data_IF_579701378020
#
_entry.id   IF_579701378020
#
_cell.length_a   1.000
_cell.length_b   1.000
_cell.length_c   1.000
_cell.angle_alpha   90.00
_cell.angle_beta   90.00
_cell.angle_gamma   90.00
#
_symmetry.space_group_name_H-M   'P 1'
#
loop_
_entity.id
_entity.type
_entity.pdbx_description
1 polymer ?
#
# COMPACT_ATOMS: atom_id res chain seq x y z
N UNK A 1 78.09 -16.94 53.88
CA UNK A 1 79.65 -15.91 54.55
C UNK A 1 80.51 -16.41 53.21
N UNK A 2 81.04 -14.92 52.65
CA UNK A 2 81.03 -13.31 53.18
C UNK A 2 80.74 -12.51 51.16
N UNK A 3 80.61 -11.30 51.89
CA UNK A 3 81.08 -10.18 51.05
C UNK A 3 80.08 -9.48 49.58
N UNK A 4 79.40 -8.64 49.36
CA UNK A 4 79.65 -7.47 49.69
C UNK A 4 78.68 -6.21 48.93
N UNK A 5 78.41 -5.63 49.53
CA UNK A 5 77.58 -4.58 49.62
C UNK A 5 78.40 -3.49 48.26
N UNK A 6 77.18 -2.71 47.48
CA UNK A 6 77.61 -1.30 46.91
C UNK A 6 76.04 -1.20 46.96
N UNK A 7 75.61 0.15 47.32
CA UNK A 7 74.43 1.06 47.22
C UNK A 7 74.81 2.13 46.17
N UNK A 8 73.98 2.29 45.14
CA UNK A 8 74.32 3.43 44.15
C UNK A 8 72.85 4.03 43.85
N UNK A 9 73.01 5.40 43.92
CA UNK A 9 71.93 6.36 43.97
C UNK A 9 70.89 6.45 42.69
N UNK A 10 70.27 6.71 43.24
CA UNK A 10 68.86 7.33 42.58
C UNK A 10 69.11 8.24 41.28
N UNK A 11 68.51 7.86 40.43
CA UNK A 11 68.37 8.64 38.85
C UNK A 11 66.58 8.93 38.74
N UNK A 12 65.88 9.68 38.77
CA UNK A 12 64.36 9.93 38.66
C UNK A 12 64.53 10.43 37.13
N UNK A 13 64.11 9.70 36.31
CA UNK A 13 63.46 10.46 35.18
C UNK A 13 61.91 10.68 35.15
N UNK A 14 61.57 11.92 34.69
CA UNK A 14 61.04 12.29 34.49
C UNK A 14 60.46 11.95 33.12
N UNK A 15 59.29 11.34 33.10
CA UNK A 15 58.54 10.71 31.82
C UNK A 15 57.88 11.85 30.81
N UNK A 16 57.94 12.20 30.20
CA UNK A 16 57.06 13.45 29.97
C UNK A 16 56.43 12.76 28.68
N UNK A 17 55.50 12.03 29.23
CA UNK A 17 53.99 11.79 28.54
C UNK A 17 53.52 12.53 27.36
N UNK A 18 54.07 12.79 26.01
CA UNK A 18 53.46 13.53 25.21
C UNK A 18 52.53 12.99 24.86
N UNK A 19 50.69 13.42 25.07
CA UNK A 19 49.81 12.57 24.16
C UNK A 19 49.57 13.05 23.20
N UNK A 20 49.86 11.95 22.39
CA UNK A 20 49.63 11.94 20.73
C UNK A 20 48.37 11.81 20.66
N UNK A 21 47.04 13.19 20.48
CA UNK A 21 45.58 12.45 20.10
C UNK A 21 45.61 12.23 18.84
N UNK A 22 45.75 10.79 18.58
CA UNK A 22 45.06 10.27 17.26
C UNK A 22 43.52 10.41 17.06
N UNK A 23 43.36 11.67 16.49
CA UNK A 23 42.19 11.82 15.80
C UNK A 23 41.59 11.36 15.25
N UNK A 24 41.50 9.70 15.21
CA UNK A 24 40.71 8.81 14.22
C UNK A 24 39.89 9.49 12.91
N UNK A 25 40.16 10.07 12.11
CA UNK A 25 39.10 10.52 11.42
C UNK A 25 38.50 9.04 10.42
N UNK A 26 37.20 9.14 11.11
CA UNK A 26 36.18 8.00 10.44
C UNK A 26 36.20 8.35 8.84
N UNK A 27 36.69 7.54 8.32
CA UNK A 27 36.37 7.76 6.72
C UNK A 27 34.48 8.17 6.50
N UNK A 28 35.29 9.39 6.03
CA UNK A 28 33.75 10.25 5.47
C UNK A 28 33.09 9.39 4.05
N UNK A 29 31.89 8.24 4.28
CA UNK A 29 31.74 7.12 3.30
C UNK A 29 31.29 8.55 2.52
N UNK A 30 31.87 8.76 1.21
CA UNK A 30 31.15 9.67 0.42
C UNK A 30 29.52 9.23 0.23
N UNK A 31 28.73 10.28 0.71
CA UNK A 31 27.77 10.18 0.48
C UNK A 31 27.41 9.76 -1.01
N UNK A 32 26.48 8.90 -1.26
CA UNK A 32 26.26 8.81 -2.93
C UNK A 32 25.80 10.47 -2.57
N UNK A 33 25.85 11.20 -4.27
CA UNK A 33 25.33 12.46 -4.42
C UNK A 33 24.07 12.29 -4.96
N UNK A 34 22.66 12.91 -4.33
CA UNK A 34 21.47 12.67 -4.33
C UNK A 34 21.42 13.26 -5.79
N UNK A 35 20.38 13.02 -6.51
CA UNK A 35 19.22 13.72 -7.31
C UNK A 35 18.68 15.24 -6.98
N UNK A 36 18.97 15.89 -6.27
CA UNK A 36 18.67 17.36 -5.56
C UNK A 36 17.15 17.62 -5.91
N UNK A 37 16.22 16.45 -6.77
CA UNK A 37 14.79 16.55 -7.48
C UNK A 37 14.06 15.76 -6.41
N UNK A 38 12.83 16.68 -6.21
CA UNK A 38 11.08 15.93 -6.02
C UNK A 38 10.52 15.36 -6.85
N UNK A 39 11.18 15.05 -8.25
CA UNK A 39 10.31 14.45 -9.20
C UNK A 39 11.51 13.40 -10.12
N UNK A 40 10.91 12.75 -10.95
CA UNK A 40 11.39 11.43 -11.27
C UNK A 40 10.79 11.10 -12.19
N UNK A 41 11.08 9.78 -13.40
CA UNK A 41 10.52 8.61 -14.01
C UNK A 41 10.86 7.28 -13.37
N UNK A 42 9.61 6.40 -13.33
CA UNK A 42 9.67 4.84 -12.84
C UNK A 42 9.20 4.14 -14.22
N UNK A 43 9.16 3.31 -14.09
CA UNK A 43 8.94 1.83 -14.97
C UNK A 43 8.07 0.80 -13.98
N UNK A 44 6.71 0.89 -14.21
CA UNK A 44 5.30 0.26 -13.71
C UNK A 44 4.89 -0.35 -14.36
N UNK A 45 4.07 -1.51 -13.85
CA UNK A 45 2.85 -1.97 -14.22
C UNK A 45 1.84 -1.28 -14.20
N UNK A 46 1.07 -1.03 -15.55
CA UNK A 46 -0.46 -0.26 -15.30
C UNK A 46 -0.88 -0.61 -13.90
N UNK A 47 -2.21 -1.03 -13.97
CA UNK A 47 -3.21 -1.39 -12.30
C UNK A 47 -1.81 -2.97 -12.56
N UNK A 48 -2.56 -3.93 -13.01
CA UNK A 48 -1.27 -4.93 -13.39
C UNK A 48 -1.60 -5.60 -14.78
N UNK A 49 -0.41 -6.57 -15.11
CA UNK A 49 -0.50 -7.51 -16.10
C UNK A 49 -1.74 -7.86 -16.89
N UNK A 50 -2.84 -8.30 -15.85
CA UNK A 50 -3.85 -9.40 -16.67
C UNK A 50 -4.94 -8.13 -16.59
N UNK A 51 -5.10 -7.35 -16.23
CA UNK A 51 -6.04 -6.08 -16.06
C UNK A 51 -5.90 -4.93 -16.98
N UNK A 52 -4.92 -5.17 -17.78
CA UNK A 52 -4.62 -4.13 -18.95
C UNK A 52 -4.29 -4.97 -20.13
N UNK A 53 -4.11 -6.03 -20.15
CA UNK A 53 -4.02 -6.59 -21.08
C UNK A 53 -5.73 -7.84 -21.30
N UNK A 54 -5.94 -8.08 -20.17
CA UNK A 54 -7.01 -9.04 -20.54
C UNK A 54 -7.00 -10.42 -20.32
N UNK A 55 -5.72 -10.85 -20.28
CA UNK A 55 -5.20 -12.01 -20.74
C UNK A 55 -4.72 -13.31 -19.27
N UNK A 56 -5.90 -13.93 -19.11
CA UNK A 56 -5.96 -15.05 -17.97
C UNK A 56 -5.27 -15.64 -18.14
N UNK A 57 -3.88 -15.99 -19.26
CA UNK A 57 -3.00 -16.92 -19.01
C UNK A 57 -2.02 -16.61 -18.52
N UNK A 58 -2.06 -15.42 -18.65
CA UNK A 58 -0.46 -14.77 -17.75
C UNK A 58 0.13 -15.36 -16.70
N UNK A 59 1.06 -15.87 -16.04
CA UNK A 59 1.57 -16.97 -14.87
C UNK A 59 3.05 -16.20 -14.56
N UNK A 60 3.60 -16.20 -13.34
CA UNK A 60 5.09 -15.52 -13.24
C UNK A 60 5.78 -15.73 -13.47
N UNK A 61 6.39 -17.22 -13.99
CA UNK A 61 7.45 -17.92 -14.66
C UNK A 61 8.88 -17.31 -13.94
N UNK A 62 8.65 -17.13 -13.16
CA UNK A 62 9.92 -16.82 -12.08
C UNK A 62 10.59 -15.68 -12.62
N UNK A 63 9.14 -14.23 -12.39
CA UNK A 63 10.05 -12.91 -13.01
C UNK A 63 11.01 -13.10 -14.39
N UNK A 64 10.37 -13.61 -15.32
CA UNK A 64 10.78 -14.11 -16.68
C UNK A 64 10.10 -12.49 -17.18
N UNK A 65 10.66 -11.76 -17.85
CA UNK A 65 10.26 -10.48 -19.01
C UNK A 65 9.67 -11.07 -19.71
N UNK A 66 9.61 -12.37 -20.43
CA UNK A 66 9.30 -12.61 -21.40
C UNK A 66 7.70 -13.51 -20.72
N UNK A 67 7.13 -13.32 -19.65
CA UNK A 67 5.98 -13.93 -18.65
C UNK A 67 4.51 -12.79 -19.12
N UNK A 68 5.44 -11.32 -19.31
CA UNK A 68 4.08 -10.78 -19.11
C UNK A 68 4.54 -9.94 -20.56
N UNK A 69 3.72 -9.00 -21.52
CA UNK A 69 3.68 -8.71 -22.93
C UNK A 69 4.16 -7.14 -22.21
N UNK A 70 5.07 -6.43 -22.75
CA UNK A 70 5.74 -5.16 -22.82
C UNK A 70 4.80 -4.27 -22.99
N UNK A 71 3.61 -4.12 -23.09
CA UNK A 71 2.54 -3.24 -23.08
C UNK A 71 2.17 -3.53 -22.02
N UNK A 72 2.04 -4.30 -20.78
CA UNK A 72 1.37 -3.74 -19.55
C UNK A 72 2.27 -2.72 -18.75
N UNK A 73 3.47 -2.85 -19.10
CA UNK A 73 4.65 -1.37 -19.04
C UNK A 73 3.81 -0.56 -19.21
N UNK A 74 4.16 0.63 -17.97
CA UNK A 74 4.11 2.37 -18.53
C UNK A 74 5.15 2.78 -17.66
N UNK A 75 5.62 3.96 -18.67
CA UNK A 75 7.04 4.69 -18.12
C UNK A 75 5.88 6.05 -17.51
N UNK A 76 5.74 6.36 -16.05
CA UNK A 76 5.28 7.44 -15.52
C UNK A 76 6.09 8.06 -14.63
N UNK A 77 5.51 9.53 -13.87
CA UNK A 77 6.14 10.24 -13.47
C UNK A 77 6.10 10.04 -11.82
N UNK A 78 7.42 9.73 -11.29
CA UNK A 78 7.44 9.78 -9.44
C UNK A 78 7.66 10.83 -9.08
N UNK A 79 6.58 11.14 -8.07
CA UNK A 79 6.21 12.33 -7.57
C UNK A 79 7.22 12.34 -5.83
N UNK A 80 6.67 13.39 -5.46
CA UNK A 80 7.15 13.85 -3.79
C UNK A 80 8.45 12.97 -3.59
N UNK A 81 9.64 13.29 -4.12
CA UNK A 81 11.39 12.31 -3.95
C UNK A 81 11.45 13.56 -3.05
N UNK A 82 12.46 13.01 -2.19
CA UNK A 82 12.83 13.85 -1.22
C UNK A 82 14.68 14.14 -1.56
N UNK A 83 15.00 13.80 -3.06
CA UNK A 83 16.14 13.97 -3.29
C UNK A 83 17.10 13.46 -2.95
N UNK A 84 17.09 12.48 -2.16
CA UNK A 84 18.10 11.72 -1.96
C UNK A 84 18.90 10.74 -3.05
N UNK A 85 18.13 10.24 -4.30
CA UNK A 85 18.04 9.41 -5.13
C UNK A 85 17.96 8.32 -5.00
N UNK A 86 17.03 7.57 -3.42
CA UNK A 86 15.94 6.67 -3.10
C UNK A 86 14.70 6.88 -3.55
N UNK A 87 14.07 5.71 -3.44
CA UNK A 87 12.46 5.83 -3.37
C UNK A 87 12.27 6.04 -2.15
N UNK A 88 12.67 7.74 -1.89
CA UNK A 88 12.19 8.03 -0.85
C UNK A 88 11.39 9.37 -0.59
N UNK A 89 10.46 9.60 0.27
CA UNK A 89 9.37 10.89 0.06
C UNK A 89 8.87 11.51 0.76
N UNK A 90 7.50 12.25 0.39
CA UNK A 90 6.93 13.03 1.71
C UNK A 90 5.74 11.82 2.06
N UNK A 91 5.07 11.35 0.95
CA UNK A 91 4.38 10.33 1.42
C UNK A 91 4.68 8.53 1.55
N UNK A 92 5.65 8.24 0.85
CA UNK A 92 6.26 6.84 1.21
C UNK A 92 7.95 6.85 1.26
N UNK A 93 8.19 5.96 1.75
CA UNK A 93 9.68 5.52 2.07
C UNK A 93 9.51 4.23 1.66
N UNK A 94 10.05 3.80 0.63
CA UNK A 94 10.61 2.60 0.56
C UNK A 94 12.07 1.96 1.05
N UNK A 95 11.97 0.79 2.26
CA UNK A 95 12.94 0.53 2.84
C UNK A 95 13.10 -1.15 2.45
N UNK A 96 14.19 -1.40 1.75
CA UNK A 96 14.67 -2.66 1.16
C UNK A 96 15.51 -3.14 2.77
N UNK A 97 15.08 -3.95 2.77
CA UNK A 97 15.87 -5.13 4.08
C UNK A 97 16.68 -6.32 3.85
N UNK A 98 16.30 -6.58 2.50
CA UNK A 98 16.85 -7.89 1.72
C UNK A 98 16.52 -7.03 0.14
N UNK A 99 17.71 -7.73 -0.63
CA UNK A 99 17.85 -6.96 -2.07
C UNK A 99 18.83 -5.76 -1.88
N UNK A 100 19.37 -5.08 -3.36
CA UNK A 100 19.89 -3.58 -3.51
C UNK A 100 18.84 -2.80 -3.62
N UNK A 101 18.38 -1.67 -2.95
CA UNK A 101 17.48 -0.44 -2.99
C UNK A 101 18.21 0.28 -4.15
N UNK A 102 16.65 0.35 -4.59
CA UNK A 102 16.84 1.19 -5.80
C UNK A 102 17.46 2.73 -5.59
N UNK A 103 18.13 3.15 -6.74
CA UNK A 103 19.11 4.37 -6.20
C UNK A 103 19.62 4.86 -7.70
N UNK A 104 19.05 6.01 -7.99
CA UNK A 104 19.23 7.56 -9.02
C UNK A 104 19.74 8.58 -9.10
N UNK A 105 20.76 8.66 -9.45
CA UNK A 105 21.26 10.22 -9.07
C UNK A 105 20.34 11.26 -10.04
N UNK A 106 19.47 10.67 -11.12
CA UNK A 106 18.84 11.65 -11.52
C UNK A 106 17.95 11.16 -11.73
N UNK A 107 16.82 10.20 -10.73
CA UNK A 107 15.47 9.91 -10.45
C UNK A 107 14.91 9.14 -11.34
N UNK A 108 15.58 8.55 -12.03
CA UNK A 108 15.41 7.46 -13.51
C UNK A 108 15.00 5.84 -12.62
N UNK A 109 14.67 5.55 -13.00
CA UNK A 109 14.26 4.31 -12.53
C UNK A 109 13.43 3.48 -13.21
N UNK A 110 14.15 2.66 -14.57
CA UNK A 110 13.54 1.68 -15.60
C UNK A 110 14.43 0.59 -15.04
N UNK A 111 13.39 -0.03 -14.47
CA UNK A 111 13.63 -1.91 -14.42
C UNK A 111 12.50 -2.10 -15.09
N UNK A 112 12.88 -3.58 -15.39
CA UNK A 112 11.98 -4.89 -15.54
C UNK A 112 11.46 -5.50 -14.49
N UNK A 113 10.61 -6.49 -14.42
CA UNK A 113 10.14 -7.66 -13.07
C UNK A 113 11.45 -8.41 -13.03
N UNK A 114 11.70 -8.60 -13.57
CA UNK A 114 13.25 -9.53 -13.57
C UNK A 114 14.35 -8.71 -12.57
N UNK A 115 14.26 -7.73 -12.14
CA UNK A 115 14.52 -7.10 -10.69
C UNK A 115 14.15 -6.52 -9.93
N UNK A 116 14.66 -7.03 -8.37
CA UNK A 116 14.08 -6.27 -7.36
C UNK A 116 13.57 -4.93 -7.38
N UNK A 117 14.79 -4.22 -7.98
CA UNK A 117 13.97 -2.55 -8.16
C UNK A 117 12.55 -2.50 -8.55
N UNK A 118 12.18 -3.27 -9.36
CA UNK A 118 10.91 -2.99 -10.03
C UNK A 118 10.08 -2.95 -8.93
N UNK A 119 10.31 -4.07 -8.35
CA UNK A 119 8.79 -3.88 -7.11
C UNK A 119 9.00 -2.60 -5.92
N UNK A 120 10.09 -2.05 -6.02
CA UNK A 120 10.23 -0.86 -5.05
C UNK A 120 9.69 0.41 -5.59
N UNK A 121 9.87 0.27 -7.13
CA UNK A 121 9.13 1.59 -8.05
C UNK A 121 7.71 1.52 -7.89
N UNK A 122 6.91 -0.16 -7.91
CA UNK A 122 5.80 -0.16 -8.43
C UNK A 122 4.99 0.31 -6.70
N UNK A 123 5.74 0.30 -5.67
CA UNK A 123 5.19 0.67 -4.06
C UNK A 123 5.26 2.06 -3.99
N UNK A 124 6.66 2.21 -4.33
CA UNK A 124 6.48 3.82 -4.75
C UNK A 124 5.42 5.00 -5.17
N UNK A 125 5.25 4.12 -6.36
CA UNK A 125 4.67 4.65 -7.05
C UNK A 125 2.70 4.34 -6.87
N UNK A 126 2.48 3.55 -6.57
CA UNK A 126 1.20 3.06 -5.76
C UNK A 126 0.39 3.66 -4.98
N UNK A 127 1.53 3.26 -3.62
CA UNK A 127 1.32 3.90 -2.41
C UNK A 127 1.30 6.13 -2.28
N UNK A 128 2.19 6.43 -2.97
CA UNK A 128 2.03 8.19 -3.82
C UNK A 128 0.51 8.15 -4.29
N UNK A 129 0.51 6.93 -5.28
CA UNK A 129 -0.95 7.51 -6.34
C UNK A 129 -2.18 7.60 -5.32
N UNK A 130 -2.18 6.40 -4.20
CA UNK A 130 -3.66 6.12 -3.26
C UNK A 130 -3.65 7.56 -2.32
N UNK A 131 -2.27 8.11 -1.80
CA UNK A 131 -2.23 8.98 -0.66
C UNK A 131 -3.03 10.53 -1.84
N UNK A 132 -2.45 10.46 -2.55
CA UNK A 132 -3.04 12.02 -3.33
C UNK A 132 -4.55 11.44 -4.26
N UNK A 133 -4.65 10.09 -4.41
CA UNK A 133 -6.34 9.79 -4.64
C UNK A 133 -7.00 10.63 -3.29
N UNK A 134 -6.60 10.10 -1.84
CA UNK A 134 -7.56 10.38 -0.69
C UNK A 134 -7.25 11.77 -0.87
N UNK A 135 -6.25 12.73 -1.17
CA UNK A 135 -6.26 14.33 -0.98
C UNK A 135 -7.09 14.63 -2.01
N UNK A 136 -6.99 14.47 -3.13
CA UNK A 136 -8.08 14.76 -4.20
C UNK A 136 -9.49 14.45 -3.14
N UNK A 137 -10.13 14.13 -2.76
CA UNK A 137 -11.10 13.23 -2.20
C UNK A 137 -11.66 14.37 -1.25
N UNK A 138 -10.55 15.39 -0.91
CA UNK A 138 -10.75 16.51 0.09
C UNK A 138 -9.70 16.33 1.94
N UNK A 139 -9.37 15.01 1.95
CA UNK A 139 -8.78 14.67 2.86
C UNK A 139 -7.43 15.20 3.32
N UNK A 140 -7.11 15.98 3.96
CA UNK A 140 -6.17 16.12 4.62
C UNK A 140 -5.93 18.15 4.30
N UNK A 141 -7.41 18.84 3.33
CA UNK A 141 -7.63 20.22 3.33
C UNK A 141 -8.82 20.57 3.35
N UNK A 142 -10.34 20.13 3.35
CA UNK A 142 -11.31 20.08 3.48
C UNK A 142 -11.85 19.57 4.37
N UNK A 143 -11.17 18.12 4.71
CA UNK A 143 -11.52 16.95 5.45
C UNK A 143 -10.60 16.50 6.41
N UNK A 144 -10.93 15.79 7.15
CA UNK A 144 -9.63 15.79 8.15
C UNK A 144 -8.28 14.64 7.44
N UNK A 145 -7.37 15.00 8.01
CA UNK A 145 -5.93 13.86 7.02
C UNK A 145 -6.04 12.21 7.23
N UNK A 146 -5.52 12.11 6.54
CA UNK A 146 -5.12 10.07 6.65
C UNK A 146 -4.26 10.35 6.19
N UNK A 147 -3.13 9.46 6.94
CA UNK A 147 -2.01 8.83 6.91
C UNK A 147 -1.30 9.84 6.41
N UNK A 148 -1.77 11.52 6.74
CA UNK A 148 -0.51 12.80 6.41
C UNK A 148 0.70 12.56 6.76
N UNK A 149 1.66 11.49 6.41
CA UNK A 149 3.36 11.43 6.96
C UNK A 149 3.23 10.38 5.87
N UNK A 150 5.01 10.59 5.84
CA UNK A 150 5.89 9.52 5.09
C UNK A 150 5.41 8.29 5.93
N UNK A 151 5.15 7.40 4.73
CA UNK A 151 4.53 5.65 5.51
C UNK A 151 5.62 4.42 4.92
N UNK A 152 6.19 3.66 5.50
CA UNK A 152 7.25 3.09 5.38
C UNK A 152 6.94 1.69 4.67
N UNK A 153 7.15 1.34 3.29
CA UNK A 153 6.78 0.05 2.73
C UNK A 153 8.44 -0.64 2.50
N UNK A 154 7.85 -1.68 3.13
CA UNK A 154 9.42 -3.13 3.17
C UNK A 154 8.67 -4.14 2.06
N UNK A 155 9.44 -4.42 0.64
CA UNK A 155 9.41 -4.94 -0.03
C UNK A 155 10.18 -6.47 0.89
N UNK A 156 9.88 -7.48 -0.43
CA UNK A 156 10.45 -8.99 0.15
C UNK A 156 10.92 -9.17 1.29
N UNK A 157 10.04 -8.86 2.23
CA UNK A 157 10.13 -9.58 3.25
C UNK A 157 9.63 -11.02 4.13
N UNK A 158 9.39 -11.83 2.71
CA UNK A 158 8.50 -12.78 2.95
C UNK A 158 8.60 -14.08 2.06
N UNK A 159 9.49 -15.49 1.68
CA UNK A 159 9.47 -16.08 0.62
C UNK A 159 8.36 -17.10 0.49
N UNK A 160 7.00 -16.30 1.67
CA UNK A 160 5.46 -17.18 0.89
C UNK A 160 4.40 -15.64 0.76
N UNK A 161 3.78 -16.22 -0.04
CA UNK A 161 2.24 -15.55 -0.54
C UNK A 161 1.86 -15.05 0.47
N UNK A 162 1.95 -13.68 1.13
CA UNK A 162 1.47 -13.21 1.65
C UNK A 162 1.91 -11.71 2.18
N UNK A 163 1.00 -10.56 2.24
CA UNK A 163 1.20 -9.64 2.73
C UNK A 163 0.92 -9.09 3.94
N UNK A 164 1.28 -7.69 4.59
CA UNK A 164 0.73 -7.33 5.65
C UNK A 164 0.78 -5.69 6.14
N UNK A 165 -0.27 -5.05 6.64
CA UNK A 165 0.29 -3.93 7.65
C UNK A 165 0.52 -4.50 8.69
N UNK A 166 1.01 -3.54 9.80
CA UNK A 166 1.42 -3.81 11.08
C UNK A 166 1.53 -2.37 11.42
N UNK A 167 0.39 -2.24 13.06
CA UNK A 167 0.59 -0.63 13.44
C UNK A 167 1.66 -0.67 14.42
N UNK A 168 2.58 -1.49 14.61
CA UNK A 168 3.72 -1.30 15.15
C UNK A 168 4.60 -2.07 15.29
N UNK A 169 5.70 -1.75 14.18
CA UNK A 169 6.19 -0.67 13.39
C UNK A 169 4.56 -0.32 12.74
N UNK A 170 4.22 0.97 12.75
CA UNK A 170 3.45 1.35 11.30
C UNK A 170 4.30 1.38 10.02
N UNK A 171 3.91 0.13 9.25
CA UNK A 171 4.49 0.16 8.28
C UNK A 171 3.50 -1.40 7.17
N UNK A 172 3.71 -1.32 5.86
CA UNK A 172 3.21 -2.24 5.08
C UNK A 172 4.67 -3.00 4.70
N UNK A 173 4.42 -4.66 4.88
CA UNK A 173 5.29 -5.73 4.10
C UNK A 173 4.22 -6.26 2.77
N UNK A 174 5.48 -6.44 1.84
CA UNK A 174 5.21 -7.24 0.64
C UNK A 174 5.70 -8.72 0.86
N UNK A 175 5.22 -9.28 0.01
CA UNK A 175 5.51 -11.33 0.01
C UNK A 175 6.10 -11.36 -1.36
N UNK A 176 6.24 -12.24 -1.68
CA UNK A 176 7.11 -12.77 -3.04
C UNK A 176 6.78 -14.18 -3.31
N UNK A 177 5.31 -14.38 -2.86
CA UNK A 177 4.65 -15.97 -2.92
C UNK A 177 3.95 -16.15 -4.32
N UNK A 178 4.30 -16.71 -5.42
CA UNK A 178 3.91 -17.01 -6.39
C UNK A 178 3.92 -15.97 -7.26
N UNK A 179 3.56 -15.15 -7.53
CA UNK A 179 3.49 -13.82 -8.44
C UNK A 179 4.14 -12.60 -6.80
N UNK A 180 5.07 -12.00 -7.59
CA UNK A 180 5.48 -11.25 -6.31
C UNK A 180 4.54 -10.30 -5.97
N UNK A 181 3.85 -9.91 -4.50
CA UNK A 181 2.74 -9.08 -4.23
C UNK A 181 2.90 -7.99 -4.77
N UNK A 182 4.42 -7.13 -4.73
CA UNK A 182 4.58 -6.26 -4.94
C UNK A 182 4.52 -5.32 -6.66
N UNK A 183 4.08 -6.40 -7.58
CA UNK A 183 3.89 -6.79 -9.07
C UNK A 183 2.48 -6.33 -9.37
N UNK A 184 1.58 -6.61 -8.32
CA UNK A 184 -0.09 -6.25 -8.44
C UNK A 184 -0.25 -4.92 -7.73
N UNK A 185 -0.55 -3.78 -8.19
CA UNK A 185 -1.02 -2.45 -7.72
C UNK A 185 -2.78 -2.13 -6.97
N UNK A 186 -2.74 -3.84 -7.08
CA UNK A 186 -3.88 -3.49 -5.95
C UNK A 186 -3.85 -4.26 -4.75
N UNK A 187 -2.77 -5.33 -4.43
CA UNK A 187 -2.07 -5.95 -3.54
C UNK A 187 -1.53 -4.39 -2.62
N UNK A 188 -0.59 -3.40 -3.52
CA UNK A 188 -0.08 -2.41 -2.52
C UNK A 188 -1.14 -1.66 -1.96
N UNK A 189 -2.28 -1.24 -3.25
CA UNK A 189 -3.17 -0.32 -2.68
C UNK A 189 -4.03 -1.08 -1.52
N UNK A 190 -4.20 -2.19 -1.68
CA UNK A 190 -5.55 -2.73 -0.41
C UNK A 190 -4.40 -2.84 0.92
N UNK A 191 -3.16 -3.28 0.92
CA UNK A 191 -2.42 -2.90 2.13
C UNK A 191 -2.27 -1.33 2.76
N UNK A 192 -2.38 -0.40 1.91
CA UNK A 192 -2.21 0.98 2.15
C UNK A 192 -4.06 1.34 3.06
N UNK A 193 -4.99 0.45 2.40
CA UNK A 193 -5.63 0.39 2.92
C UNK A 193 -6.18 0.64 4.33
N UNK A 194 -5.52 -0.58 4.56
CA UNK A 194 -5.59 -0.85 6.70
C UNK A 194 -4.69 0.01 6.81
N UNK A 195 -3.53 0.95 6.20
CA UNK A 195 -3.05 1.88 6.77
C UNK A 195 -4.00 3.20 7.17
N UNK A 196 -5.11 3.17 5.88
CA UNK A 196 -5.90 4.37 6.17
C UNK A 196 -7.07 4.27 7.18
N UNK A 197 -7.71 3.18 7.54
CA UNK A 197 -7.91 2.44 8.53
C UNK A 197 -7.76 2.65 9.93
N UNK A 198 -6.57 2.33 10.07
CA UNK A 198 -5.63 2.24 11.40
C UNK A 198 -5.57 3.45 11.26
N UNK A 199 -5.05 4.86 10.59
CA UNK A 199 -4.68 6.38 10.91
C UNK A 199 -6.22 6.87 11.29
N UNK A 200 -7.58 6.47 10.62
CA UNK A 200 -8.40 6.76 11.43
C UNK A 200 -9.43 6.37 12.94
N UNK A 201 -9.10 5.22 12.90
CA UNK A 201 -9.59 4.44 14.00
C UNK A 201 -8.24 3.46 14.11
N UNK A 202 -7.69 4.08 15.69
CA UNK A 202 -6.05 3.21 15.35
C UNK A 202 -6.92 1.26 16.79
N UNK A 203 -5.98 0.63 15.96
CA UNK A 203 -6.59 -1.09 16.29
C UNK A 203 -7.91 -0.88 15.86
N UNK A 204 -8.46 -0.85 14.77
CA UNK A 204 -9.46 -1.23 13.70
C UNK A 204 -9.31 -2.67 13.78
N UNK A 205 -9.98 -3.35 13.52
CA UNK A 205 -9.95 -5.39 13.03
C UNK A 205 -10.24 -5.35 14.36
N UNK A 206 -10.47 -4.93 15.15
CA UNK A 206 -10.79 -6.10 16.56
C UNK A 206 -11.39 -7.08 16.79
N UNK A 207 -12.45 -7.14 15.74
CA UNK A 207 -13.82 -8.33 15.91
C UNK A 207 -14.15 -8.61 14.67
N UNK A 208 -14.82 -9.53 14.36
CA UNK A 208 -14.67 -10.43 12.69
C UNK A 208 -14.99 -9.76 11.98
N UNK A 209 -16.46 -8.33 12.20
CA UNK A 209 -16.98 -7.88 11.68
C UNK A 209 -15.96 -6.79 11.33
N UNK A 210 -15.24 -6.10 12.24
CA UNK A 210 -14.62 -5.26 12.03
C UNK A 210 -13.30 -5.20 10.97
N UNK A 211 -13.00 -6.69 11.13
CA UNK A 211 -11.87 -6.88 10.39
C UNK A 211 -12.17 -7.30 9.07
N UNK A 212 -13.25 -7.67 8.83
CA UNK A 212 -13.75 -8.04 7.52
C UNK A 212 -14.36 -6.35 6.78
N UNK A 213 -15.26 -5.30 7.14
CA UNK A 213 -14.79 -4.48 6.63
C UNK A 213 -13.54 -3.81 6.34
N UNK A 214 -12.42 -3.86 7.01
CA UNK A 214 -11.22 -3.59 6.86
C UNK A 214 -10.82 -4.19 5.40
N UNK A 215 -10.68 -5.56 5.41
CA UNK A 215 -9.96 -6.21 4.60
C UNK A 215 -11.13 -5.97 3.05
N UNK A 216 -12.37 -5.63 3.27
CA UNK A 216 -13.31 -5.61 2.24
C UNK A 216 -12.67 -3.88 1.79
N UNK A 217 -12.78 -2.63 2.95
CA UNK A 217 -11.79 -1.48 2.32
C UNK A 217 -10.47 -1.48 1.37
N UNK A 218 -9.84 -2.38 1.77
CA UNK A 218 -8.92 -2.15 0.97
C UNK A 218 -8.72 -2.99 -0.52
N UNK A 219 -9.69 -3.88 -0.69
CA UNK A 219 -10.18 -4.50 -2.47
C UNK A 219 -10.72 -2.77 -2.72
N UNK A 220 -11.65 -2.54 -2.14
CA UNK A 220 -12.82 -1.72 -2.68
C UNK A 220 -11.66 -0.84 -3.02
N UNK A 221 -10.78 -0.08 -2.13
CA UNK A 221 -10.18 0.84 -2.24
C UNK A 221 -9.18 0.52 -3.38
N UNK A 222 -8.45 -0.69 -3.66
CA UNK A 222 -7.77 -0.64 -4.22
C UNK A 222 -8.07 -0.80 -5.74
N UNK A 223 -9.29 -1.48 -6.05
CA UNK A 223 -9.97 -1.45 -7.43
C UNK A 223 -9.68 0.18 -7.43
N UNK A 224 -10.67 1.06 -6.68
CA UNK A 224 -10.93 2.06 -6.78
C UNK A 224 -9.67 3.35 -7.43
N UNK A 225 -8.99 3.22 -7.09
CA UNK A 225 -7.74 3.72 -7.40
C UNK A 225 -7.10 3.22 -8.37
N UNK A 226 -7.01 2.41 -8.44
CA UNK A 226 -6.50 1.62 -10.25
C UNK A 226 -7.47 2.21 -11.20
N UNK A 227 -8.65 2.34 -11.20
CA UNK A 227 -9.28 2.41 -12.24
C UNK A 227 -9.45 4.04 -12.59
N UNK A 228 -9.34 5.05 -11.23
CA UNK A 228 -9.02 6.76 -11.17
C UNK A 228 -7.41 6.92 -11.77
N UNK A 229 -6.36 5.94 -11.38
CA UNK A 229 -4.96 6.00 -12.30
C UNK A 229 -5.06 5.72 -13.72
N UNK A 230 -6.46 4.59 -14.06
CA UNK A 230 -6.30 4.63 -15.70
C UNK A 230 -7.16 5.49 -16.37
N UNK A 231 -7.84 5.90 -16.05
CA UNK A 231 -8.66 7.03 -16.26
C UNK A 231 -7.68 8.31 -16.38
N UNK A 232 -6.73 8.93 -15.58
CA UNK A 232 -5.81 9.68 -15.67
C UNK A 232 -4.87 9.48 -16.74
N UNK A 233 -4.14 8.22 -16.72
CA UNK A 233 -3.24 8.21 -17.57
C UNK A 233 -3.61 7.26 -19.40
N UNK A 234 -4.61 7.25 -19.04
CA UNK A 234 -5.70 6.65 -20.52
C UNK A 234 -5.28 5.34 -20.35
N UNK A 235 -4.83 4.22 -19.70
CA UNK A 235 -4.33 2.92 -19.87
C UNK A 235 -5.69 2.43 -19.63
N UNK A 236 -5.55 0.76 -21.02
CA UNK A 236 -6.63 -0.17 -20.59
C UNK A 236 -7.22 -0.84 -19.38
N UNK A 237 -8.39 -1.00 -19.46
CA UNK A 237 -8.50 -1.90 -17.87
C UNK A 237 -10.21 -3.08 -18.88
N UNK A 238 -9.26 -3.98 -18.73
CA UNK A 238 -9.53 -5.41 -19.96
C UNK A 238 -10.00 -6.53 -19.36
N UNK A 239 -9.80 -6.60 -17.91
CA UNK A 239 -10.23 -7.45 -17.12
C UNK A 239 -11.87 -7.30 -16.61
N UNK A 240 -12.30 -7.61 -15.48
CA UNK A 240 -13.56 -7.42 -14.55
C UNK A 240 -13.18 -6.75 -13.25
N UNK A 241 -14.00 -5.53 -13.49
CA UNK A 241 -13.47 -4.61 -12.39
C UNK A 241 -14.00 -4.94 -10.82
N UNK A 242 -14.69 -6.17 -10.97
CA UNK A 242 -15.41 -6.73 -10.09
C UNK A 242 -14.31 -7.81 -9.30
N UNK A 243 -12.88 -7.72 -9.81
CA UNK A 243 -11.94 -9.03 -9.61
C UNK A 243 -10.84 -8.33 -9.46
N UNK A 244 -10.64 -8.08 -8.09
CA UNK A 244 -9.32 -7.65 -7.36
C UNK A 244 -8.29 -8.83 -7.20
N UNK A 245 -6.87 -7.83 -7.77
CA UNK A 245 -5.39 -8.57 -7.55
C UNK A 245 -5.64 -10.16 -8.55
N UNK A 246 -6.38 -9.70 -9.45
CA UNK A 246 -5.93 -10.45 -10.77
C UNK A 246 -5.01 -11.49 -11.02
N UNK A 247 -3.89 -10.52 -11.36
CA UNK A 247 -2.37 -10.47 -12.22
C UNK A 247 -1.58 -11.79 -10.39
N UNK A 248 -1.65 -11.43 -9.36
CA UNK A 248 -1.13 -12.32 -8.07
C UNK A 248 -2.03 -13.56 -8.29
N UNK A 249 -3.50 -13.26 -8.23
CA UNK A 249 -4.43 -14.49 -8.05
C UNK A 249 -4.05 -15.42 -9.58
N UNK A 250 -3.09 -15.50 -10.61
CA UNK A 250 -2.64 -16.40 -11.91
C UNK A 250 -2.03 -17.38 -10.82
N UNK A 251 -1.68 -17.33 -9.40
CA UNK A 251 -0.70 -18.28 -8.74
C UNK A 251 -1.33 -19.14 -8.45
N UNK A 252 -2.50 -18.91 -7.41
CA UNK A 252 -3.46 -20.27 -6.76
C UNK A 252 -4.87 -20.38 -7.24
N UNK A 253 -5.43 -19.10 -7.97
CA UNK A 253 -6.77 -19.61 -8.62
C UNK A 253 -6.81 -20.07 -9.53
N UNK A 254 -7.90 -20.61 -10.26
CA UNK A 254 -8.18 -21.18 -11.90
C UNK A 254 -8.60 -19.53 -12.71
N UNK A 255 -8.54 -19.78 -13.47
CA UNK A 255 -9.27 -18.51 -14.44
C UNK A 255 -10.87 -18.67 -14.97
N UNK A 256 -11.20 -17.37 -14.37
CA UNK A 256 -10.74 -15.79 -14.20
C UNK A 256 -10.07 -15.53 -12.99
N UNK A 257 -9.21 -15.44 -12.60
CA UNK A 257 -8.02 -15.91 -11.49
C UNK A 257 -8.53 -13.74 -10.72
N UNK A 258 -9.22 -14.46 -9.70
CA UNK A 258 -9.44 -13.38 -8.63
C UNK A 258 -9.88 -14.05 -7.15
N UNK A 259 -8.96 -12.86 -6.61
CA UNK A 259 -8.96 -13.66 -5.11
C UNK A 259 -10.13 -13.27 -4.41
N UNK A 260 -10.74 -12.60 -4.97
CA UNK A 260 -11.84 -12.43 -3.91
C UNK A 260 -13.19 -11.50 -5.28
N UNK A 261 -14.31 -11.63 -4.62
CA UNK A 261 -15.24 -11.28 -5.92
C UNK A 261 -16.21 -9.93 -5.59
N UNK A 262 -16.51 -9.00 -6.09
CA UNK A 262 -17.76 -7.95 -5.51
C UNK A 262 -19.05 -8.14 -5.94
N UNK A 263 -19.43 -9.30 -6.89
CA UNK A 263 -20.70 -9.71 -7.46
C UNK A 263 -21.29 -10.84 -7.24
N UNK A 264 -20.52 -11.79 -6.28
CA UNK A 264 -21.43 -13.36 -5.91
C UNK A 264 -22.18 -12.88 -4.80
N UNK A 265 -22.96 -12.31 -4.97
CA UNK A 265 -24.30 -11.91 -3.86
C UNK A 265 -24.31 -12.73 -2.96
N UNK A 266 -22.98 -12.83 -2.24
CA UNK A 266 -23.13 -12.99 -0.75
C UNK A 266 -23.44 -12.31 0.30
N UNK A 267 -23.97 -12.65 1.42
CA UNK A 267 -24.68 -11.78 2.57
C UNK A 267 -24.23 -12.57 3.35
N UNK A 268 -24.81 -11.90 4.69
CA UNK A 268 -24.36 -12.49 6.47
C UNK A 268 -25.22 -13.76 6.42
N UNK A 269 -26.22 -14.10 5.66
CA UNK A 269 -26.61 -15.40 5.52
C UNK A 269 -25.59 -16.66 5.22
N UNK A 270 -24.22 -16.25 4.36
CA UNK A 270 -23.62 -17.09 3.92
C UNK A 270 -21.77 -17.03 4.23
N UNK A 271 -21.76 -16.21 5.29
CA UNK A 271 -20.44 -15.66 6.13
C UNK A 271 -20.31 -17.14 6.88
N UNK A 272 -18.62 -17.23 6.74
CA UNK A 272 -17.53 -18.41 6.69
C UNK A 272 -16.81 -18.29 8.44
N UNK A 273 -17.06 -16.87 8.41
CA UNK A 273 -16.14 -16.80 10.17
C UNK A 273 -15.04 -16.71 9.79
N UNK A 274 -13.95 -15.79 8.59
CA UNK A 274 -13.49 -15.50 7.89
C UNK A 274 -13.11 -14.46 7.52
N UNK A 275 -12.31 -13.52 7.69
CA UNK A 275 -12.07 -11.80 7.67
C UNK A 275 -12.38 -11.39 5.90
N UNK A 276 -11.30 -11.98 5.25
CA UNK A 276 -11.41 -11.74 3.82
C UNK A 276 -12.38 -12.53 2.82
N UNK A 277 -13.18 -14.00 3.24
CA UNK A 277 -14.48 -14.38 2.90
C UNK A 277 -15.34 -13.27 3.12
N UNK A 278 -15.72 -13.07 4.43
CA UNK A 278 -17.01 -12.45 5.05
C UNK A 278 -16.96 -11.14 4.38
N UNK A 279 -15.59 -10.29 3.89
CA UNK A 279 -15.85 -9.10 3.34
C UNK A 279 -16.07 -8.88 2.31
N UNK A 280 -16.52 -10.07 1.38
CA UNK A 280 -17.17 -10.14 0.26
C UNK A 280 -18.64 -9.30 0.07
N UNK A 281 -18.92 -9.83 1.22
CA UNK A 281 -20.56 -9.49 1.44
C UNK A 281 -20.29 -7.85 1.69
N UNK A 282 -19.75 -7.05 2.52
CA UNK A 282 -19.11 -5.29 2.68
C UNK A 282 -18.93 -4.97 0.83
N UNK A 283 -17.98 -5.33 0.32
CA UNK A 283 -16.95 -5.06 -0.64
C UNK A 283 -18.21 -4.95 -1.83
N UNK A 284 -19.38 -5.99 -1.59
CA UNK A 284 -20.37 -5.82 -2.91
C UNK A 284 -21.26 -4.60 -2.80
N UNK A 285 -22.12 -4.57 -1.54
CA UNK A 285 -22.23 -3.65 -1.07
C UNK A 285 -21.76 -2.13 -1.41
N UNK A 286 -20.20 -2.07 -1.17
CA UNK A 286 -19.82 -0.59 -2.12
C UNK A 286 -19.83 -0.52 -2.89
N UNK A 287 -19.55 -1.79 -3.97
CA UNK A 287 -19.35 -1.75 -5.56
C UNK A 287 -20.71 -1.00 -6.17
N UNK A 288 -21.51 -2.29 -5.92
CA UNK A 288 -22.47 -1.70 -6.13
C UNK A 288 -23.47 -0.31 -5.39
N UNK A 289 -22.97 0.16 -4.94
CA UNK A 289 -23.53 1.76 -4.35
C UNK A 289 -22.54 2.95 -4.86
N UNK A 290 -21.34 2.56 -5.28
CA UNK A 290 -20.59 2.80 -6.23
C UNK A 290 -21.52 3.18 -7.48
N UNK A 291 -21.40 1.92 -7.84
CA UNK A 291 -22.29 2.32 -9.19
C UNK A 291 -23.51 3.14 -9.69
N UNK A 292 -24.40 2.83 -8.62
CA UNK A 292 -25.68 3.50 -8.25
C UNK A 292 -25.70 4.71 -8.04
N UNK A 293 -24.29 5.51 -7.29
CA UNK A 293 -24.07 6.99 -7.65
C UNK A 293 -24.07 7.54 -8.75
N UNK A 294 -23.18 6.61 -9.86
CA UNK A 294 -23.01 7.21 -11.55
C UNK A 294 -24.58 7.03 -11.96
N UNK A 295 -25.00 6.13 -11.70
CA UNK A 295 -26.54 5.54 -12.02
C UNK A 295 -27.55 7.04 -11.90
N UNK A 296 -27.17 7.98 -10.62
CA UNK A 296 -27.81 8.73 -10.10
C UNK A 296 -27.19 10.05 -10.50
N UNK A 297 -26.14 10.12 -11.73
CA UNK A 297 -25.26 11.20 -11.63
C UNK A 297 -24.65 11.91 -11.22
N UNK A 298 -24.22 11.16 -10.24
CA UNK A 298 -23.32 11.16 -9.31
C UNK A 298 -22.13 11.01 -9.97
N UNK A 299 -20.78 11.73 -9.06
CA UNK A 299 -19.17 10.90 -9.24
C UNK A 299 -18.96 9.67 -8.35
N UNK A 300 -18.04 9.04 -8.91
CA UNK A 300 -17.46 8.04 -8.06
C UNK A 300 -16.82 8.58 -7.11
N UNK A 301 -15.74 9.18 -7.13
CA UNK A 301 -15.13 9.94 -6.56
C UNK A 301 -16.29 11.06 -5.25
N UNK A 302 -17.30 11.42 -5.45
CA UNK A 302 -18.50 11.49 -4.47
C UNK A 302 -18.61 10.29 -3.69
N UNK A 303 -18.86 9.05 -4.12
CA UNK A 303 -19.20 7.90 -3.26
C UNK A 303 -18.28 7.40 -2.09
N UNK A 304 -16.77 7.86 -3.25
CA UNK A 304 -15.34 7.77 -2.09
C UNK A 304 -15.15 7.98 -1.04
N UNK A 305 -15.58 9.88 -1.24
CA UNK A 305 -15.59 11.09 0.18
C UNK A 305 -16.52 10.36 1.12
N UNK A 306 -17.64 9.83 0.40
CA UNK A 306 -18.85 9.69 1.66
C UNK A 306 -18.35 8.18 2.19
N UNK A 307 -17.84 7.46 2.01
CA UNK A 307 -17.92 6.26 2.26
C UNK A 307 -16.00 6.29 3.01
N UNK A 308 -15.36 7.10 2.87
CA UNK A 308 -13.97 7.41 4.02
C UNK A 308 -14.64 8.41 4.72
N UNK A 309 -15.64 9.08 4.83
CA UNK A 309 -15.64 10.09 5.69
C UNK A 309 -16.58 9.25 6.89
N UNK A 310 -17.28 8.30 6.27
CA UNK A 310 -17.82 7.29 7.58
C UNK A 310 -16.81 6.63 8.63
N UNK A 311 -15.71 5.94 7.85
CA UNK A 311 -15.27 5.41 8.75
C UNK A 311 -14.43 6.05 9.79
N UNK A 312 -14.70 7.47 9.78
CA UNK A 312 -14.20 8.53 11.18
C UNK A 312 -15.34 8.11 12.46
N UNK A 313 -16.40 7.46 12.25
CA UNK A 313 -17.48 7.62 13.02
C UNK A 313 -17.14 6.01 13.56
N UNK A 314 -16.62 4.78 13.41
CA UNK A 314 -16.38 3.95 13.60
C UNK A 314 -15.51 3.41 14.66
N UNK A 315 -15.65 2.48 15.82
CA UNK A 315 -15.17 1.76 16.48
C UNK A 315 -14.00 0.98 16.17
N UNK A 316 -12.98 -0.13 16.92
CA UNK A 316 -12.03 -0.94 16.77
C UNK A 316 -12.62 -1.85 16.63
N UNK A 317 -13.77 -2.54 16.99
CA UNK A 317 -14.74 -3.38 16.67
C UNK A 317 -16.52 -3.15 15.99
N UNK A 318 -16.29 -2.52 15.16
CA UNK A 318 -17.24 -2.12 14.69
C UNK A 318 -17.99 -3.17 13.51
N UNK A 319 -19.29 -3.57 14.23
CA UNK A 319 -20.37 -4.39 13.37
C UNK A 319 -20.70 -4.06 11.93
N UNK A 320 -21.23 -4.42 10.96
CA UNK A 320 -21.47 -4.39 9.83
C UNK A 320 -22.66 -3.23 10.14
N UNK A 321 -23.49 -3.54 11.02
CA UNK A 321 -24.67 -2.84 11.15
C UNK A 321 -24.62 -1.36 11.41
N UNK A 322 -23.25 -1.22 12.39
CA UNK A 322 -22.82 -0.11 13.19
C UNK A 322 -22.63 1.10 12.00
N UNK A 323 -21.51 -0.11 10.84
CA UNK A 323 -20.39 0.62 9.67
C UNK A 323 -21.79 1.06 9.00
N UNK A 324 -22.88 0.23 8.59
CA UNK A 324 -23.82 0.87 7.53
C UNK A 324 -24.54 1.79 8.01
N UNK A 325 -24.93 1.83 8.97
CA UNK A 325 -25.64 2.97 9.84
C UNK A 325 -24.88 4.21 9.66
N UNK A 326 -23.55 4.40 10.27
CA UNK A 326 -22.66 5.53 9.97
C UNK A 326 -22.24 5.72 8.42
N UNK A 327 -22.20 4.98 7.34
CA UNK A 327 -22.37 5.13 6.11
C UNK A 327 -23.25 5.66 5.47
N UNK A 328 -24.59 5.48 6.12
CA UNK A 328 -25.87 5.69 5.85
C UNK A 328 -25.94 7.33 6.17
N UNK A 329 -26.20 7.25 7.33
CA UNK A 329 -25.97 8.83 8.05
C UNK A 329 -25.13 9.54 7.19
N UNK A 330 -23.97 9.45 7.07
CA UNK A 330 -22.61 10.21 6.46
C UNK A 330 -23.63 10.96 4.89
N UNK A 331 -23.97 9.98 3.70
CA UNK A 331 -24.05 9.87 2.90
C UNK A 331 -25.91 10.96 2.64
N UNK A 332 -26.86 10.83 4.05
CA UNK A 332 -28.09 11.53 4.38
C UNK A 332 -27.13 12.65 4.04
N UNK A 333 -26.30 13.51 5.30
CA UNK A 333 -26.02 14.90 5.44
C UNK A 333 -25.23 15.25 4.41
N UNK A 334 -24.24 14.51 3.15
CA UNK A 334 -23.26 15.11 2.35
C UNK A 334 -24.05 15.01 1.17
N UNK A 335 -24.90 13.98 1.21
CA UNK A 335 -25.31 13.92 -0.80
C UNK A 335 -26.62 13.68 -0.72
N UNK A 336 -27.30 13.81 0.45
CA UNK A 336 -29.33 13.82 0.48
C UNK A 336 -29.57 12.30 0.02
N UNK A 337 -30.74 12.35 0.88
CA UNK A 337 -32.04 11.59 0.56
C UNK A 337 -31.80 10.69 -0.56
N UNK A 338 -31.47 11.01 -1.72
CA UNK A 338 -31.62 9.58 -2.34
C UNK A 338 -30.61 8.92 -2.13
N UNK A 339 -29.32 9.45 -2.04
CA UNK A 339 -28.08 8.61 -1.80
C UNK A 339 -27.68 7.66 -0.53
N UNK A 340 -28.41 8.52 0.54
CA UNK A 340 -28.62 7.55 1.51
C UNK A 340 -29.90 6.37 1.24
N UNK A 341 -30.76 6.40 0.73
CA UNK A 341 -31.63 5.39 0.62
C UNK A 341 -31.28 4.22 -0.25
N UNK A 342 -30.26 4.67 -1.54
CA UNK A 342 -29.34 4.02 -1.96
C UNK A 342 -28.41 2.79 -1.34
N UNK A 343 -27.70 3.78 -0.41
CA UNK A 343 -27.07 3.01 0.56
C UNK A 343 -27.51 2.07 1.73
N UNK A 344 -28.51 2.70 2.21
CA UNK A 344 -29.54 1.55 2.89
C UNK A 344 -29.91 0.45 1.91
N UNK A 345 -30.32 0.60 0.44
CA UNK A 345 -31.08 -0.86 0.10
C UNK A 345 -29.74 -1.43 0.09
N UNK A 346 -28.68 -1.04 -0.91
CA UNK A 346 -27.57 -1.66 -0.92
C UNK A 346 -26.88 -2.60 0.43
N UNK A 347 -26.61 -2.35 1.54
CA UNK A 347 -26.84 -3.33 2.49
C UNK A 347 -27.77 -3.84 3.11
N UNK A 348 -29.23 -3.60 2.45
CA UNK A 348 -30.27 -4.56 3.51
C UNK A 348 -30.04 -5.58 2.26
N UNK A 349 -29.84 -5.65 0.79
CA UNK A 349 -29.74 -6.41 0.15
C UNK A 349 -28.11 -7.75 -0.03
N UNK A 350 -27.63 -7.41 1.04
CA UNK A 350 -26.43 -8.06 1.80
C UNK A 350 -26.83 -8.66 3.22
N UNK A 351 -27.94 -8.21 3.34
CA UNK A 351 -28.51 -8.93 4.68
C UNK A 351 -27.96 -7.67 6.22
N UNK A 352 -27.67 -6.87 5.82
CA UNK A 352 -27.48 -5.68 6.83
C UNK A 352 -28.47 -4.84 6.92
N UNK A 353 -28.43 -4.47 8.19
CA UNK A 353 -29.66 -3.78 8.27
C UNK A 353 -29.53 -2.92 9.87
N UNK A 354 -29.82 -1.74 9.94
CA UNK A 354 -29.47 -0.86 11.53
C UNK A 354 -31.11 0.19 11.40
#
# INVERSE_FOLDING_TARGET
MPQRRRTIALATVTAACTAVALAAATPAAATKPGSGSSTGTGSVFMVNPVQSSGDQSLTDQKDSDAAVPASAYATVPLRNLDGSGYLRGSWVNVRSATGTPAFSTTNTFKYTRHQDQFEQVMAYFWVNQAQEYIQSLGFGSTLPGIVKQPFDVKIDQYGGDNSYQTDKPYRIRLGKGGVDDAEDAEVIVHEYGHAVHASQVPGYGSSLDAGSIGESFGDYLAVSVGLAAAGQYGWPVKAEQACPMDWDSTSYTDAPHCIRRFDTGMTVATREGEVHADGQIWSQALWEIRLGYVAMGKTTKAWDTTLIDAQFRFAPDTSFSAAAKATYDTALARDGAAAAALVKAKFEARGITF
#
